data_IF_437389898161
#
_entry.id   IF_437389898161
#
_cell.length_a   1.000
_cell.length_b   1.000
_cell.length_c   1.000
_cell.angle_alpha   90.00
_cell.angle_beta   90.00
_cell.angle_gamma   90.00
#
_symmetry.space_group_name_H-M   'P 1'
#
loop_
_entity.id
_entity.type
_entity.pdbx_description
1 polymer ?
#
# COMPACT_ATOMS: atom_id res chain seq x y z
N UNK A 1 18.72 -1.48 36.55
CA UNK A 1 19.45 -2.25 35.26
C UNK A 1 18.56 -2.75 33.90
N UNK A 2 17.81 -2.29 33.32
CA UNK A 2 17.84 -2.60 31.73
C UNK A 2 16.53 -4.01 32.08
N UNK A 3 15.57 -4.00 31.43
CA UNK A 3 15.61 -4.34 29.50
C UNK A 3 14.45 -4.35 29.22
N UNK A 4 14.21 -3.13 28.07
CA UNK A 4 13.07 -3.11 26.98
C UNK A 4 12.91 -4.66 26.69
N UNK A 5 11.40 -4.84 26.68
CA UNK A 5 11.08 -5.78 25.80
C UNK A 5 10.33 -5.17 24.72
N UNK A 6 10.51 -4.35 24.13
CA UNK A 6 10.10 -3.97 22.77
C UNK A 6 8.76 -4.79 22.27
N UNK A 7 7.52 -4.44 22.49
CA UNK A 7 6.57 -5.36 21.70
C UNK A 7 7.22 -4.64 20.01
N UNK A 8 7.83 -5.51 19.44
CA UNK A 8 7.96 -5.65 17.89
C UNK A 8 8.06 -7.15 18.04
N UNK A 9 6.76 -7.59 18.58
CA UNK A 9 5.99 -8.68 18.54
C UNK A 9 5.44 -8.88 16.98
N UNK A 10 6.40 -9.85 16.15
CA UNK A 10 5.31 -10.76 15.18
C UNK A 10 4.69 -9.83 14.01
N UNK A 11 5.23 -9.02 12.91
CA UNK A 11 4.78 -8.81 11.78
C UNK A 11 5.54 -8.65 10.98
N UNK A 12 6.98 -9.69 10.99
CA UNK A 12 7.46 -10.15 9.75
C UNK A 12 7.93 -11.93 9.90
N UNK A 13 7.36 -12.45 9.21
CA UNK A 13 7.48 -13.68 8.13
C UNK A 13 7.21 -14.77 8.85
N UNK A 14 6.21 -15.14 8.04
CA UNK A 14 6.01 -16.47 7.45
C UNK A 14 6.39 -17.98 8.69
N UNK A 15 4.63 -17.77 9.23
CA UNK A 15 3.76 -19.13 10.15
C UNK A 15 5.25 -20.50 10.24
N UNK A 16 4.84 -20.75 11.89
CA UNK A 16 4.14 -21.73 12.71
C UNK A 16 3.04 -21.29 13.76
N UNK A 17 2.21 -22.48 13.38
CA UNK A 17 2.62 -23.89 14.64
C UNK A 17 1.01 -24.58 14.53
N UNK A 18 0.84 -25.83 13.21
CA UNK A 18 -0.56 -26.17 13.77
C UNK A 18 -0.66 -27.10 14.52
N UNK A 19 -1.50 -27.29 15.76
CA UNK A 19 -2.16 -28.54 16.36
C UNK A 19 -3.46 -28.17 17.55
N UNK A 20 -4.53 -28.21 17.02
CA UNK A 20 -5.57 -28.85 17.77
C UNK A 20 -6.02 -27.62 18.79
N UNK A 21 -7.16 -26.49 18.11
CA UNK A 21 -7.99 -26.49 19.10
C UNK A 21 -9.34 -26.10 18.26
N UNK A 22 -10.49 -26.10 18.18
CA UNK A 22 -11.79 -26.29 17.83
C UNK A 22 -12.09 -24.92 17.05
N UNK A 23 -12.41 -25.20 15.25
CA UNK A 23 -13.29 -23.73 14.97
C UNK A 23 -12.47 -23.27 13.87
N UNK A 24 -12.70 -23.73 12.34
CA UNK A 24 -11.97 -23.02 11.73
C UNK A 24 -12.71 -22.07 11.52
N UNK A 25 -12.20 -21.06 12.36
CA UNK A 25 -12.16 -19.53 11.96
C UNK A 25 -11.04 -19.55 11.07
N UNK A 26 -11.61 -18.99 9.65
CA UNK A 26 -11.37 -18.68 8.27
C UNK A 26 -11.04 -17.25 8.80
N UNK A 27 -9.60 -16.60 9.72
CA UNK A 27 -9.14 -15.50 9.61
C UNK A 27 -9.74 -15.14 8.20
N UNK A 28 -10.33 -14.67 7.38
CA UNK A 28 -10.56 -13.67 6.61
C UNK A 28 -9.37 -12.83 6.50
N UNK A 29 -8.37 -12.65 6.90
CA UNK A 29 -7.77 -11.53 7.05
C UNK A 29 -7.70 -10.58 5.70
N UNK A 30 -8.46 -9.87 5.47
CA UNK A 30 -8.74 -9.24 4.38
C UNK A 30 -7.39 -8.30 3.72
N UNK A 31 -7.27 -9.14 2.47
CA UNK A 31 -5.40 -8.59 2.44
C UNK A 31 -5.32 -6.87 2.44
N UNK A 32 -4.75 -6.43 2.85
CA UNK A 32 -4.78 -4.60 3.28
C UNK A 32 -4.88 -4.22 1.74
N UNK A 33 -5.70 -3.66 1.06
CA UNK A 33 -5.87 -3.31 0.00
C UNK A 33 -5.21 -2.08 -0.91
N UNK A 34 -4.23 -1.70 0.58
CA UNK A 34 -3.72 -0.60 0.07
C UNK A 34 -2.25 -0.69 0.54
N UNK A 35 -0.94 -0.06 0.55
CA UNK A 35 0.46 0.04 1.08
C UNK A 35 -0.02 1.47 1.63
N UNK A 36 0.49 1.18 3.06
CA UNK A 36 0.62 1.76 4.05
C UNK A 36 1.82 2.12 4.25
N UNK A 37 2.91 1.50 3.97
CA UNK A 37 4.65 1.74 4.11
C UNK A 37 4.48 2.47 2.74
N UNK A 38 5.91 3.39 2.90
CA UNK A 38 6.55 4.07 1.82
C UNK A 38 7.84 3.17 1.18
N UNK A 39 7.30 2.90 -0.01
CA UNK A 39 8.24 2.12 -0.69
C UNK A 39 9.20 3.00 -1.49
N UNK A 40 10.52 2.08 -2.19
CA UNK A 40 10.97 3.61 -3.04
C UNK A 40 10.23 3.37 -4.91
N UNK A 41 9.40 2.83 -4.91
CA UNK A 41 8.80 2.47 -6.35
C UNK A 41 7.80 1.40 -6.29
N UNK A 42 6.91 1.39 -6.67
CA UNK A 42 5.51 0.64 -7.43
C UNK A 42 5.70 0.53 -8.95
N UNK A 43 5.13 -0.67 -9.17
CA UNK A 43 4.78 -0.99 -10.54
C UNK A 43 3.37 -1.40 -11.01
N UNK A 44 2.86 -0.36 -11.99
CA UNK A 44 1.48 -0.35 -12.07
C UNK A 44 1.31 -1.43 -12.92
N UNK A 45 -0.13 -2.17 -12.43
CA UNK A 45 -1.13 -3.70 -12.49
C UNK A 45 -1.82 -2.98 -13.94
N UNK A 46 -2.41 -1.92 -13.92
CA UNK A 46 -3.38 -2.14 -15.35
C UNK A 46 -2.82 -0.56 -15.64
N UNK A 47 -4.00 -0.17 -16.48
CA UNK A 47 -3.67 1.55 -17.04
C UNK A 47 -4.35 2.35 -15.88
N UNK A 48 -3.42 3.41 -15.52
CA UNK A 48 -3.58 4.17 -14.10
C UNK A 48 -3.21 5.39 -14.67
N UNK A 49 -3.76 7.15 -14.23
CA UNK A 49 -3.40 8.31 -14.16
C UNK A 49 -3.21 8.84 -12.91
N UNK A 50 -1.54 9.83 -13.12
CA UNK A 50 -1.02 10.22 -12.42
C UNK A 50 -1.81 11.21 -12.10
N UNK A 51 -1.89 12.09 -10.73
CA UNK A 51 -2.92 12.97 -10.43
C UNK A 51 -1.84 14.47 -10.17
N UNK A 52 -2.24 15.66 -10.85
CA UNK A 52 -1.79 16.90 -10.00
C UNK A 52 -2.02 17.14 -8.45
N UNK A 53 -3.32 16.69 -8.38
CA UNK A 53 -4.20 17.04 -6.80
C UNK A 53 -4.16 15.91 -5.92
N UNK A 54 -4.55 16.05 -4.74
CA UNK A 54 -4.66 14.82 -4.01
C UNK A 54 -6.42 14.53 -4.21
N UNK A 55 -6.84 15.58 -5.00
CA UNK A 55 -8.12 15.17 -4.94
C UNK A 55 -8.93 13.69 -5.89
N UNK A 56 -7.87 13.51 -6.80
CA UNK A 56 -7.73 12.26 -7.69
C UNK A 56 -9.06 12.78 -8.33
N UNK A 57 -9.69 14.09 -9.11
CA UNK A 57 -10.70 13.76 -10.01
C UNK A 57 -10.23 13.89 -11.17
N UNK A 58 -11.23 13.63 -12.23
CA UNK A 58 -10.92 13.45 -13.60
C UNK A 58 -9.89 15.09 -14.67
N UNK A 59 -10.48 15.82 -13.83
CA UNK A 59 -10.05 17.08 -14.17
C UNK A 59 -8.37 17.50 -13.91
N UNK A 60 -7.95 16.73 -12.64
CA UNK A 60 -6.38 16.43 -12.71
C UNK A 60 -5.61 15.33 -12.61
N UNK A 61 -6.29 14.42 -13.88
CA UNK A 61 -5.29 13.45 -14.59
C UNK A 61 -4.36 14.25 -15.76
N UNK A 62 -2.51 13.94 -15.05
CA UNK A 62 -2.24 14.80 -15.83
C UNK A 62 -1.21 13.50 -17.06
N UNK A 63 -0.82 12.60 -16.68
CA UNK A 63 0.19 11.45 -16.73
C UNK A 63 -0.91 10.32 -16.77
N UNK A 64 -0.76 9.54 -18.43
CA UNK A 64 -1.47 8.29 -18.67
C UNK A 64 -0.17 7.32 -18.20
N UNK A 65 -0.26 6.53 -17.53
CA UNK A 65 0.95 5.52 -17.48
C UNK A 65 0.03 3.84 -17.75
N UNK A 66 0.72 3.28 -18.54
CA UNK A 66 0.42 2.21 -18.74
C UNK A 66 0.83 0.52 -18.07
N UNK A 67 -0.06 -0.63 -17.68
CA UNK A 67 0.45 -1.41 -17.20
C UNK A 67 1.79 -1.99 -17.39
N UNK A 68 2.57 -2.48 -16.01
CA UNK A 68 3.64 -3.00 -16.00
C UNK A 68 5.04 -1.72 -16.05
N UNK A 69 4.37 -0.47 -15.78
CA UNK A 69 4.92 0.52 -15.49
C UNK A 69 5.50 0.91 -14.46
N UNK A 70 6.95 1.29 -13.99
CA UNK A 70 7.65 1.45 -13.21
C UNK A 70 7.64 3.18 -12.54
N UNK A 71 6.91 3.43 -11.45
CA UNK A 71 6.66 4.72 -11.28
C UNK A 71 7.65 5.05 -9.41
N UNK A 72 8.74 5.85 -9.55
CA UNK A 72 8.87 6.29 -8.77
C UNK A 72 8.39 7.30 -7.24
N UNK A 73 8.42 6.67 -6.58
CA UNK A 73 7.57 7.11 -4.96
C UNK A 73 8.77 7.69 -3.73
N UNK A 74 8.51 8.75 -3.26
CA UNK A 74 8.80 9.35 -2.27
C UNK A 74 8.30 9.50 -0.86
N UNK A 75 6.90 9.61 -1.54
CA UNK A 75 6.03 9.40 0.27
C UNK A 75 4.97 8.72 0.08
N UNK A 76 4.16 8.47 0.68
CA UNK A 76 2.61 7.70 1.04
C UNK A 76 1.92 8.53 2.06
N UNK A 77 0.67 8.92 1.62
CA UNK A 77 -0.17 9.71 2.30
C UNK A 77 -1.51 9.25 2.54
N UNK A 78 -2.05 9.21 3.78
CA UNK A 78 -2.93 8.30 4.26
C UNK A 78 -4.02 9.69 4.08
N UNK A 79 -5.45 9.35 3.24
CA UNK A 79 -6.51 10.29 3.07
C UNK A 79 -7.48 10.31 4.09
N UNK A 80 -8.53 11.19 4.93
CA UNK A 80 -9.37 11.48 5.73
C UNK A 80 -10.51 9.80 5.70
N UNK A 81 -10.63 9.70 4.38
CA UNK A 81 -11.36 8.85 4.14
C UNK A 81 -10.98 7.32 4.18
N UNK A 82 -9.95 6.80 4.63
CA UNK A 82 -9.03 5.94 5.27
C UNK A 82 -8.48 5.15 3.61
N UNK A 83 -8.32 6.35 2.52
CA UNK A 83 -7.93 5.10 1.50
C UNK A 83 -5.94 5.91 1.54
N UNK A 84 -5.40 5.42 0.72
CA UNK A 84 -3.74 6.11 0.22
C UNK A 84 -3.12 6.14 -0.64
N UNK A 85 -2.20 6.98 -0.57
CA UNK A 85 -2.11 7.68 -2.14
C UNK A 85 -0.46 7.81 -1.47
N UNK A 86 0.55 7.94 -2.86
CA UNK A 86 1.83 7.97 -2.93
C UNK A 86 1.80 9.15 -3.84
N UNK A 87 3.06 9.67 -3.47
CA UNK A 87 3.38 10.58 -4.12
C UNK A 87 5.00 10.41 -5.06
N UNK A 88 4.75 10.65 -6.24
CA UNK A 88 5.76 10.34 -6.88
C UNK A 88 6.97 11.33 -6.91
N UNK A 89 8.34 11.23 -7.17
CA UNK A 89 9.26 12.13 -7.27
C UNK A 89 9.13 13.38 -8.35
N UNK A 90 8.14 13.16 -9.32
CA UNK A 90 7.88 14.39 -10.31
C UNK A 90 6.78 15.07 -9.19
N UNK A 91 6.84 14.74 -8.32
CA UNK A 91 5.75 15.77 -7.18
C UNK A 91 3.85 15.15 -7.94
N UNK A 92 3.46 14.32 -8.43
CA UNK A 92 2.41 14.08 -8.82
C UNK A 92 1.86 12.70 -7.47
N UNK A 93 0.66 12.89 -7.99
CA UNK A 93 -0.14 11.78 -7.22
C UNK A 93 -0.18 10.30 -7.81
N UNK A 94 -0.68 9.19 -7.24
CA UNK A 94 -0.65 7.73 -7.80
C UNK A 94 -1.36 7.22 -6.38
N UNK A 95 -2.41 6.39 -6.66
CA UNK A 95 -2.86 5.06 -5.85
C UNK A 95 -2.54 4.70 -5.01
N UNK A 96 -2.34 4.45 -3.68
CA UNK A 96 -1.50 3.15 -3.33
C UNK A 96 -2.03 1.98 -3.21
N UNK A 97 -3.57 1.96 -3.93
CA UNK A 97 -4.36 0.74 -3.65
C UNK A 97 -3.44 -0.72 -4.18
N UNK A 98 -3.55 -1.66 -4.23
CA UNK A 98 -2.78 -3.31 -4.08
C UNK A 98 -3.13 -3.96 -5.68
N UNK A 99 -4.46 -3.49 -5.92
CA UNK A 99 -5.28 -4.07 -7.11
C UNK A 99 -4.60 -2.74 -8.31
N UNK A 100 -3.88 -2.03 -8.01
CA UNK A 100 -3.70 -1.18 -9.47
C UNK A 100 -1.87 -1.41 -9.36
N UNK A 101 -1.08 -1.49 -8.13
CA UNK A 101 -0.24 -1.39 -7.94
C UNK A 101 0.90 -2.62 -7.20
N UNK A 102 1.84 -3.19 -7.37
CA UNK A 102 2.55 -3.92 -6.39
C UNK A 102 4.23 -3.67 -6.40
#
# INVERSE_FOLDING_TARGET
>A
MKESVDASTILNSSKPITWWIGGAQSADTAQPTYFTDVVSSVTTTQKLYLYDSTSFKKANRVVKVQPGTKVNVTAIHKRDSGSYYFETADGRYLTANKNYVQ
#
